data_IF_765082141887
#
_entry.id   IF_765082141887
#
_cell.length_a   1.000
_cell.length_b   1.000
_cell.length_c   1.000
_cell.angle_alpha   90.00
_cell.angle_beta   90.00
_cell.angle_gamma   90.00
#
_symmetry.space_group_name_H-M   'P 1'
#
loop_
_entity.id
_entity.type
_entity.pdbx_description
1 polymer ?
#
# COMPACT_ATOMS: atom_id res chain seq x y z
N UNK A 1 -27.02 -14.57 -4.25
CA UNK A 1 -26.62 -14.73 -3.23
C UNK A 1 -25.95 -13.78 -2.56
N UNK A 2 -26.91 -13.81 -1.07
CA UNK A 2 -26.31 -12.38 -0.63
C UNK A 2 -25.15 -12.94 0.44
N UNK A 3 -23.83 -12.21 -0.09
CA UNK A 3 -22.60 -12.61 1.14
C UNK A 3 -23.20 -12.32 2.39
N UNK A 4 -23.28 -13.52 3.70
CA UNK A 4 -22.82 -13.23 5.23
C UNK A 4 -21.34 -12.86 5.12
N UNK A 5 -21.03 -11.88 5.07
CA UNK A 5 -19.24 -11.60 5.45
C UNK A 5 -19.19 -11.88 6.42
N UNK A 6 -19.71 -11.59 7.61
CA UNK A 6 -19.26 -11.91 8.86
C UNK A 6 -18.91 -14.11 9.23
N UNK A 7 -19.93 -14.48 8.76
CA UNK A 7 -19.86 -15.49 8.34
C UNK A 7 -18.88 -16.34 8.15
N UNK A 8 -18.54 -15.98 6.31
CA UNK A 8 -17.75 -16.32 5.64
C UNK A 8 -16.28 -15.33 6.24
N UNK A 9 -15.87 -14.50 6.91
CA UNK A 9 -14.71 -14.22 7.15
C UNK A 9 -14.23 -14.93 8.55
N UNK A 10 -15.56 -15.07 9.18
CA UNK A 10 -14.62 -16.16 10.38
C UNK A 10 -14.56 -17.81 10.04
N UNK A 11 -15.08 -18.09 9.18
CA UNK A 11 -14.71 -19.76 8.13
C UNK A 11 -13.58 -19.21 7.69
N UNK A 12 -12.86 -18.79 7.12
CA UNK A 12 -11.98 -18.53 6.58
C UNK A 12 -10.78 -17.92 7.45
N UNK A 13 -10.97 -17.25 8.55
CA UNK A 13 -10.13 -16.58 9.64
C UNK A 13 -9.72 -17.73 10.53
N UNK A 14 -10.57 -18.70 11.11
CA UNK A 14 -10.40 -20.05 11.33
C UNK A 14 -9.50 -20.89 10.94
N UNK A 15 -9.40 -21.10 9.94
CA UNK A 15 -8.59 -22.41 8.82
C UNK A 15 -7.15 -22.04 8.87
N UNK A 16 -7.32 -20.66 8.59
CA UNK A 16 -5.76 -19.89 8.90
C UNK A 16 -5.17 -19.62 10.54
N UNK A 17 -5.87 -20.28 11.48
CA UNK A 17 -5.63 -20.26 12.94
C UNK A 17 -5.39 -18.59 13.40
N UNK A 18 -6.33 -17.17 12.47
CA UNK A 18 -5.83 -16.22 12.54
C UNK A 18 -7.08 -15.70 13.13
N UNK A 19 -7.83 -15.73 14.57
CA UNK A 19 -9.11 -14.77 14.26
C UNK A 19 -8.69 -13.79 14.71
N UNK A 20 -8.17 -13.14 14.92
CA UNK A 20 -7.41 -11.64 14.93
C UNK A 20 -7.46 -10.76 12.91
N UNK A 21 -7.31 -11.58 12.37
CA UNK A 21 -7.13 -11.40 10.81
C UNK A 21 -8.80 -11.14 10.68
N UNK A 22 -9.74 -11.87 11.17
CA UNK A 22 -11.00 -11.51 10.39
C UNK A 22 -11.42 -10.57 9.66
N UNK A 23 -11.08 -8.91 10.49
CA UNK A 23 -10.91 -7.69 10.24
C UNK A 23 -10.76 -7.34 8.52
N UNK A 24 -8.63 -7.93 8.34
CA UNK A 24 -8.93 -7.54 7.24
C UNK A 24 -9.14 -8.65 5.96
N UNK A 25 -9.34 -9.79 6.33
CA UNK A 25 -10.24 -10.88 5.57
C UNK A 25 -11.59 -10.17 4.86
N UNK A 26 -12.53 -9.30 5.86
CA UNK A 26 -13.68 -8.77 5.50
C UNK A 26 -13.32 -8.01 4.05
N UNK A 27 -12.53 -7.18 4.46
CA UNK A 27 -11.89 -6.00 3.99
C UNK A 27 -11.43 -6.09 2.09
N UNK A 28 -10.79 -7.54 2.54
CA UNK A 28 -10.11 -7.93 0.96
C UNK A 28 -11.71 -8.57 0.70
N UNK A 29 -12.13 -9.46 1.33
CA UNK A 29 -13.89 -10.16 0.23
C UNK A 29 -14.05 -8.63 -0.33
N UNK A 30 -14.61 -7.46 0.59
CA UNK A 30 -15.25 -6.22 0.08
C UNK A 30 -14.04 -5.75 -1.25
N UNK A 31 -12.75 -5.75 -1.14
CA UNK A 31 -11.58 -5.26 -2.25
C UNK A 31 -12.23 -6.45 -3.51
N UNK A 32 -12.70 -7.46 -3.46
CA UNK A 32 -12.83 -8.16 -4.71
C UNK A 32 -14.61 -7.74 -5.39
N UNK A 33 -15.29 -7.61 -4.36
CA UNK A 33 -16.63 -6.95 -4.95
C UNK A 33 -16.43 -5.31 -5.51
N UNK A 34 -15.80 -4.41 -4.86
CA UNK A 34 -15.39 -3.79 -5.78
C UNK A 34 -14.66 -3.58 -6.96
N UNK A 35 -14.12 -4.41 -7.03
CA UNK A 35 -13.00 -4.96 -8.34
C UNK A 35 -14.08 -5.14 -9.08
N UNK A 36 -15.14 -6.28 -8.97
CA UNK A 36 -15.90 -6.81 -9.49
C UNK A 36 -16.84 -5.59 -10.11
N UNK A 37 -17.50 -4.68 -9.26
CA UNK A 37 -18.87 -3.81 -9.05
C UNK A 37 -17.65 -3.00 -10.47
N UNK A 38 -16.88 -2.07 -10.00
CA UNK A 38 -16.13 -1.37 -11.26
C UNK A 38 -16.02 -1.71 -12.46
N UNK A 39 -15.35 -3.04 -12.54
CA UNK A 39 -14.94 -3.65 -13.44
C UNK A 39 -16.33 -3.46 -14.81
N UNK A 40 -17.34 -4.16 -14.52
CA UNK A 40 -18.68 -4.71 -15.04
C UNK A 40 -19.43 -3.09 -15.35
N UNK A 41 -18.90 -2.39 -14.78
CA UNK A 41 -19.45 -1.01 -15.22
C UNK A 41 -18.36 -0.28 -16.46
N UNK A 42 -17.15 -0.92 -16.09
CA UNK A 42 -16.13 0.26 -17.24
C UNK A 42 -15.56 1.27 -16.88
N UNK A 43 -15.50 1.36 -15.07
CA UNK A 43 -14.84 2.04 -14.18
C UNK A 43 -13.82 1.81 -14.53
N UNK A 44 -12.93 0.98 -14.34
CA UNK A 44 -11.44 0.39 -14.33
C UNK A 44 -10.63 0.83 -15.58
N UNK A 45 -11.10 1.24 -16.46
CA UNK A 45 -10.48 1.79 -18.16
C UNK A 45 -9.25 2.95 -17.65
N UNK A 46 -10.01 3.73 -17.55
CA UNK A 46 -9.08 5.01 -16.79
C UNK A 46 -8.22 5.12 -16.02
N UNK A 47 -8.02 4.10 -15.17
CA UNK A 47 -7.19 4.07 -14.11
C UNK A 47 -6.57 2.40 -13.93
N UNK A 48 -5.27 2.57 -13.62
CA UNK A 48 -4.04 1.93 -13.22
C UNK A 48 -4.18 1.53 -11.39
N UNK A 49 -4.38 0.24 -11.07
CA UNK A 49 -4.35 -0.41 -10.04
C UNK A 49 -2.49 0.21 -9.64
N UNK A 50 -2.63 0.57 -7.98
CA UNK A 50 -1.17 0.27 -7.30
C UNK A 50 -1.39 -0.40 -5.92
N UNK A 51 0.13 -0.04 -5.53
CA UNK A 51 -0.01 -0.38 -4.16
C UNK A 51 0.63 -1.55 -3.41
N UNK A 52 0.17 -1.46 -2.45
CA UNK A 52 0.16 -2.92 -1.75
C UNK A 52 -0.82 -4.11 -1.49
N UNK A 53 -1.95 -3.49 -1.96
CA UNK A 53 -3.43 -4.37 -2.34
C UNK A 53 -3.26 -5.25 -3.91
N UNK A 54 -2.44 -4.26 -4.92
CA UNK A 54 -1.75 -4.84 -6.11
C UNK A 54 -0.78 -5.78 -5.89
N UNK A 55 0.00 -5.37 -4.85
CA UNK A 55 1.11 -6.51 -4.83
C UNK A 55 0.37 -7.82 -4.25
N UNK A 56 -0.75 -7.71 -3.59
CA UNK A 56 -1.71 -9.04 -2.85
C UNK A 56 -2.27 -9.78 -3.66
N UNK A 57 -2.60 -8.55 -4.53
CA UNK A 57 -3.81 -9.73 -5.71
C UNK A 57 -3.69 -9.77 -6.75
N UNK A 58 -2.53 -8.75 -7.44
CA UNK A 58 -1.96 -9.36 -8.79
C UNK A 58 -0.64 -10.52 -8.97
N UNK A 59 0.23 -10.14 -7.83
CA UNK A 59 1.29 -10.62 -7.59
C UNK A 59 1.71 -11.96 -6.42
N UNK A 60 0.69 -11.56 -5.71
CA UNK A 60 0.81 -12.92 -4.75
C UNK A 60 1.91 -12.79 -3.25
N UNK A 61 1.69 -11.65 -3.14
CA UNK A 61 2.18 -11.04 -1.62
C UNK A 61 1.33 -11.28 -0.41
N UNK A 62 2.45 -11.61 0.50
CA UNK A 62 1.53 -13.00 1.40
C UNK A 62 0.65 -11.66 2.77
N UNK A 63 1.32 -10.57 2.68
CA UNK A 63 0.80 -9.69 3.59
C UNK A 63 -1.02 -9.04 3.13
N UNK A 64 -1.97 -8.72 4.54
CA UNK A 64 -3.14 -8.13 4.17
C UNK A 64 -2.74 -6.91 3.70
N UNK A 65 -3.99 -6.34 3.21
CA UNK A 65 -3.90 -4.93 2.98
C UNK A 65 -5.10 -4.38 3.25
N UNK A 66 -5.72 -3.39 3.38
CA UNK A 66 -6.83 -2.65 4.04
C UNK A 66 -7.67 -1.40 2.66
N UNK A 67 -6.75 -1.01 1.85
CA UNK A 67 -6.94 -0.12 0.82
C UNK A 67 -7.01 -0.70 -0.50
N UNK A 68 -7.88 0.61 -1.59
CA UNK A 68 -7.59 0.09 -3.07
C UNK A 68 -7.04 1.11 -3.47
N UNK A 69 -5.73 1.51 -4.22
CA UNK A 69 -4.90 2.70 -4.55
C UNK A 69 -4.63 2.72 -6.05
N UNK A 70 -5.23 3.82 -6.44
CA UNK A 70 -5.26 3.82 -8.21
C UNK A 70 -4.23 4.89 -8.54
N UNK A 71 -4.09 4.92 -9.65
CA UNK A 71 -3.60 6.17 -10.51
C UNK A 71 -4.32 6.43 -11.67
N UNK A 72 -4.64 7.53 -12.31
CA UNK A 72 -5.43 7.79 -13.30
C UNK A 72 -4.30 9.28 -14.50
N UNK A 73 -3.45 9.93 -14.09
CA UNK A 73 -2.30 10.60 -14.46
C UNK A 73 -3.48 11.65 -15.13
N UNK A 74 -3.57 12.11 -16.40
CA UNK A 74 -4.02 12.77 -17.24
C UNK A 74 -5.40 12.45 -17.50
N UNK A 75 -6.14 11.35 -16.78
CA UNK A 75 -7.92 11.17 -16.88
C UNK A 75 -8.10 11.73 -15.75
N UNK A 76 -7.42 11.65 -14.45
CA UNK A 76 -7.53 11.84 -13.22
C UNK A 76 -8.97 13.02 -13.39
N UNK A 77 -8.50 14.36 -13.89
CA UNK A 77 -10.07 15.36 -14.07
C UNK A 77 -11.00 15.14 -14.84
N UNK A 78 -10.81 14.15 -15.62
CA UNK A 78 -12.55 13.47 -16.79
C UNK A 78 -12.81 12.35 -15.88
N UNK A 79 -12.31 11.77 -14.77
CA UNK A 79 -13.35 10.39 -13.96
C UNK A 79 -14.80 10.53 -14.04
N UNK A 80 -15.38 9.73 -14.32
CA UNK A 80 -16.96 10.22 -13.63
C UNK A 80 -16.95 9.74 -12.14
N UNK A 81 -17.24 10.35 -11.47
CA UNK A 81 -17.10 10.43 -10.07
C UNK A 81 -18.20 10.21 -9.19
N UNK A 82 -19.50 10.60 -10.12
CA UNK A 82 -21.08 10.49 -9.85
C UNK A 82 -21.01 8.84 -10.05
N UNK A 83 -20.50 8.28 -11.15
CA UNK A 83 -20.49 6.78 -11.87
C UNK A 83 -19.92 5.84 -10.84
N UNK A 84 -19.19 5.99 -10.52
CA UNK A 84 -18.18 5.68 -9.36
C UNK A 84 -19.30 5.13 -7.71
N UNK A 85 -19.49 6.36 -7.15
CA UNK A 85 -20.37 6.30 -6.47
C UNK A 85 -22.06 5.74 -6.46
N UNK A 86 -22.54 5.43 -7.69
CA UNK A 86 -23.75 5.53 -8.01
C UNK A 86 -23.48 3.69 -8.03
N UNK A 87 -22.32 3.14 -8.99
CA UNK A 87 -22.24 1.78 -8.81
C UNK A 87 -21.31 1.39 -7.73
N UNK A 88 -20.64 1.70 -6.84
CA UNK A 88 -20.05 1.35 -5.22
C UNK A 88 -21.30 0.84 -4.51
N UNK A 89 -22.49 1.97 -4.32
CA UNK A 89 -23.49 1.99 -3.71
C UNK A 89 -24.56 1.23 -4.23
N UNK A 90 -24.88 0.95 -5.13
CA UNK A 90 -25.78 0.04 -6.13
C UNK A 90 -25.39 -1.89 -5.92
N UNK A 91 -24.07 -1.64 -6.47
CA UNK A 91 -24.06 -2.88 -6.61
C UNK A 91 -23.29 -3.74 -5.17
N UNK A 92 -22.71 -2.97 -4.60
CA UNK A 92 -22.14 -3.48 -3.15
C UNK A 92 -23.57 -3.74 -1.52
N UNK A 93 -24.53 -2.71 -1.86
CA UNK A 93 -25.51 -2.97 -1.58
C UNK A 93 -26.30 -4.43 -1.77
N UNK A 94 -26.25 -4.64 -2.68
CA UNK A 94 -26.90 -6.30 -3.74
C UNK A 94 -26.20 -7.76 -3.33
N UNK A 95 -25.08 -7.12 -3.20
CA UNK A 95 -23.91 -8.53 -2.76
C UNK A 95 -24.02 -8.44 -0.98
N UNK A 96 -24.02 -7.94 -0.30
CA UNK A 96 -24.23 -8.44 1.58
C UNK A 96 -25.73 -7.92 1.74
N UNK A 97 -26.24 -8.70 2.44
CA UNK A 97 -27.22 -8.76 3.35
C UNK A 97 -27.19 -7.67 4.74
N UNK A 98 -26.26 -6.92 4.39
CA UNK A 98 -26.12 -5.61 5.42
C UNK A 98 -26.02 -4.38 5.04
N UNK A 99 -25.84 -3.17 6.43
CA UNK A 99 -25.73 -1.74 5.52
C UNK A 99 -24.61 -1.47 5.29
N UNK A 100 -24.48 -1.07 3.89
CA UNK A 100 -23.51 -0.32 2.95
C UNK A 100 -23.66 1.47 3.04
N UNK A 101 -22.76 1.76 3.50
CA UNK A 101 -22.49 3.27 2.97
C UNK A 101 -21.29 3.52 2.11
N UNK A 102 -21.18 4.54 1.19
CA UNK A 102 -20.19 4.85 0.58
C UNK A 102 -20.62 6.67 0.51
N UNK A 103 -19.21 7.01 1.01
CA UNK A 103 -18.63 8.60 1.18
C UNK A 103 -18.73 8.73 0.09
N UNK A 104 -18.51 10.27 -0.76
CA UNK A 104 -18.58 11.11 -2.20
C UNK A 104 -16.82 10.96 -1.89
N UNK A 105 -16.07 11.10 -2.99
CA UNK A 105 -14.65 11.67 -2.96
C UNK A 105 -14.80 13.42 -2.80
N UNK A 106 -14.23 13.85 -1.46
CA UNK A 106 -13.50 14.58 -1.22
C UNK A 106 -12.46 14.86 -2.15
N UNK A 107 -12.16 15.91 -3.18
CA UNK A 107 -10.75 16.44 -3.42
C UNK A 107 -9.98 16.63 -2.66
N UNK A 108 -9.35 16.28 -2.07
CA UNK A 108 -7.72 16.01 -1.25
C UNK A 108 -6.48 16.48 -1.97
N UNK A 109 -6.28 17.50 -2.14
CA UNK A 109 -4.46 17.90 -2.38
C UNK A 109 -3.77 17.51 -1.25
N UNK A 110 -3.14 16.61 -1.56
CA UNK A 110 -2.32 15.53 -0.40
C UNK A 110 -0.79 16.04 -1.21
N UNK A 111 0.10 16.04 -0.48
CA UNK A 111 1.61 16.42 -0.63
C UNK A 111 1.87 17.89 -2.18
N UNK A 112 1.86 19.00 -1.56
CA UNK A 112 2.21 20.23 -2.82
C UNK A 112 1.60 19.42 -4.02
N UNK A 113 0.23 19.44 -4.40
CA UNK A 113 -0.87 19.59 -5.24
C UNK A 113 -0.69 18.22 -6.17
N UNK A 114 -0.38 17.23 -5.41
CA UNK A 114 -0.89 15.96 -6.47
C UNK A 114 -2.51 15.81 -5.80
N UNK A 115 -3.42 15.35 -6.82
CA UNK A 115 -4.46 15.58 -6.47
C UNK A 115 -5.11 14.06 -6.37
N UNK A 116 -6.20 14.10 -5.32
CA UNK A 116 -6.51 12.82 -4.67
C UNK A 116 -7.79 12.86 -4.57
N UNK A 117 -8.22 11.50 -5.05
CA UNK A 117 -10.04 11.42 -5.10
C UNK A 117 -10.25 10.07 -4.08
N UNK A 118 -10.84 10.34 -3.11
CA UNK A 118 -11.00 9.11 -2.19
C UNK A 118 -12.28 9.36 -1.62
N UNK A 119 -12.70 7.68 -2.21
CA UNK A 119 -14.39 7.42 -1.24
C UNK A 119 -13.85 6.66 0.01
N UNK A 120 -14.84 6.33 0.33
CA UNK A 120 -15.06 5.55 2.02
C UNK A 120 -16.45 4.73 1.68
N UNK A 121 -15.63 3.59 1.53
CA UNK A 121 -16.99 2.08 1.31
C UNK A 121 -16.27 1.76 2.93
N UNK A 122 -17.91 1.91 3.53
CA UNK A 122 -18.14 1.25 4.75
C UNK A 122 -19.23 0.44 4.64
N UNK A 123 -19.10 -1.10 5.13
CA UNK A 123 -19.58 -2.47 5.15
C UNK A 123 -20.02 -2.38 7.43
N UNK A 124 -21.28 -2.51 7.40
CA UNK A 124 -21.47 -3.05 8.48
C UNK A 124 -21.30 -4.99 8.33
N UNK A 125 -20.24 -5.10 9.12
CA UNK A 125 -20.17 -6.73 9.26
C UNK A 125 -20.81 -6.98 10.50
N UNK A 126 -21.08 -6.75 10.93
CA UNK A 126 -21.86 -7.23 12.32
C UNK A 126 -23.14 -6.87 12.72
N UNK A 127 -24.26 -6.88 12.50
CA UNK A 127 -25.56 -6.53 12.48
C UNK A 127 -26.49 -6.89 13.90
N UNK A 128 -26.12 -8.06 14.21
CA UNK A 128 -26.26 -8.48 15.45
C UNK A 128 -25.45 -7.66 16.92
N UNK A 129 -24.36 -6.73 16.62
CA UNK A 129 -23.85 -6.05 17.16
C UNK A 129 -23.20 -4.74 16.78
N UNK A 130 -24.07 -3.64 17.09
CA UNK A 130 -23.79 -2.58 16.42
C UNK A 130 -23.18 -1.57 17.03
N UNK A 131 -22.47 -2.10 18.21
CA UNK A 131 -21.40 -1.13 18.58
C UNK A 131 -20.03 -2.01 18.25
N UNK A 132 -19.96 -2.79 17.60
CA UNK A 132 -18.79 -3.04 16.73
C UNK A 132 -18.55 -2.15 16.02
N UNK A 133 -17.23 -1.75 15.43
CA UNK A 133 -16.84 -0.76 14.52
C UNK A 133 -17.04 -1.29 12.89
N UNK A 134 -17.78 -0.53 11.77
CA UNK A 134 -18.05 -1.02 10.45
C UNK A 134 -16.53 -1.22 10.25
N UNK A 135 -16.79 -2.06 8.71
CA UNK A 135 -15.18 -2.03 8.30
C UNK A 135 -15.10 -0.67 7.44
N UNK A 136 -14.13 -0.36 7.22
CA UNK A 136 -13.72 0.97 6.12
C UNK A 136 -12.94 0.61 5.13
N UNK A 137 -13.43 0.59 3.86
CA UNK A 137 -12.31 0.36 2.57
C UNK A 137 -11.85 1.94 2.45
N UNK A 138 -10.83 2.40 2.24
CA UNK A 138 -10.51 3.39 1.45
C UNK A 138 -10.61 2.97 -0.68
N UNK A 139 -11.37 3.72 -1.42
CA UNK A 139 -10.77 3.89 -2.76
C UNK A 139 -10.16 5.06 -3.08
N UNK A 140 -8.81 5.09 -3.47
CA UNK A 140 -7.89 6.48 -3.39
C UNK A 140 -7.56 6.40 -5.11
N UNK A 141 -7.81 7.38 -5.66
CA UNK A 141 -7.57 7.71 -6.89
C UNK A 141 -6.41 8.96 -6.82
N UNK A 142 -5.22 8.67 -7.33
CA UNK A 142 -4.18 10.01 -7.26
C UNK A 142 -3.89 10.22 -8.57
N UNK A 143 -3.63 11.86 -9.11
CA UNK A 143 -3.45 12.42 -9.98
C UNK A 143 -2.25 12.33 -10.93
N UNK A 144 -0.83 11.65 -10.37
CA UNK A 144 0.20 10.61 -10.32
C UNK A 144 -0.56 9.82 -11.50
N UNK A 145 0.92 9.72 -12.68
CA UNK A 145 0.78 8.99 -14.11
C UNK A 145 1.22 7.76 -13.49
N UNK A 146 0.34 6.43 -14.20
CA UNK A 146 1.42 5.23 -14.53
C UNK A 146 2.48 5.33 -15.33
N UNK A 147 3.45 5.00 -15.10
CA UNK A 147 4.62 4.50 -16.26
C UNK A 147 4.51 3.38 -17.03
N UNK A 148 3.91 2.51 -16.08
CA UNK A 148 3.49 1.13 -16.88
C UNK A 148 1.95 0.48 -16.37
N UNK A 149 1.55 -0.39 -17.60
CA UNK A 149 0.02 -0.81 -17.16
C UNK A 149 0.42 -2.38 -17.31
N UNK A 150 -0.11 -3.12 -16.89
CA UNK A 150 -0.44 -4.93 -17.30
C UNK A 150 -1.31 -5.03 -17.26
N UNK A 151 -2.42 -5.63 -18.16
CA UNK A 151 -3.09 -6.84 -17.56
C UNK A 151 -2.93 -8.04 -16.83
N UNK A 152 -3.33 -8.25 -15.58
CA UNK A 152 -3.48 -9.41 -14.49
C UNK A 152 -4.29 -9.94 -14.18
N UNK A 153 -5.00 -11.02 -13.85
CA UNK A 153 -5.59 -11.94 -13.11
C UNK A 153 -5.88 -11.29 -11.77
N UNK A 154 -7.06 -10.98 -11.18
CA UNK A 154 -7.15 -10.95 -9.96
C UNK A 154 -7.15 -12.30 -9.42
N UNK A 155 -6.01 -12.77 -8.53
CA UNK A 155 -5.77 -13.76 -7.42
C UNK A 155 -6.90 -14.01 -6.32
N UNK A 156 -7.55 -14.68 -6.38
CA UNK A 156 -9.02 -15.40 -5.42
C UNK A 156 -8.41 -16.03 -4.31
N UNK A 157 -7.65 -15.31 -3.37
CA UNK A 157 -6.71 -16.02 -2.01
C UNK A 157 -7.58 -17.16 -1.17
N UNK A 158 -8.76 -17.40 -1.18
CA UNK A 158 -9.83 -18.19 -0.25
C UNK A 158 -10.69 -18.95 -1.32
N UNK A 159 -9.96 -20.66 -0.90
CA UNK A 159 -10.68 -21.38 -1.68
C UNK A 159 -12.48 -21.20 -1.68
N UNK A 160 -13.19 -20.57 -0.33
CA UNK A 160 -13.86 -20.43 0.00
C UNK A 160 -14.88 -19.52 -1.39
N UNK A 161 -14.04 -18.57 -2.07
CA UNK A 161 -14.49 -17.90 -2.64
C UNK A 161 -14.14 -18.36 -4.22
N UNK A 162 -13.92 -19.51 -4.21
CA UNK A 162 -13.81 -20.40 -5.60
C UNK A 162 -14.53 -20.03 -6.63
N UNK A 163 -14.82 -19.90 -7.82
CA UNK A 163 -15.42 -19.69 -8.96
C UNK A 163 -16.08 -18.49 -8.81
N UNK A 164 -16.18 -17.27 -8.02
CA UNK A 164 -16.84 -16.30 -7.74
C UNK A 164 -15.87 -15.01 -8.25
N UNK A 165 -14.94 -14.87 -8.01
CA UNK A 165 -14.22 -13.61 -8.49
C UNK A 165 -13.24 -13.96 -9.26
N UNK A 166 -13.09 -15.27 -10.01
CA UNK A 166 -11.87 -16.12 -10.93
C UNK A 166 -11.54 -15.30 -12.14
N UNK A 167 -12.85 -14.75 -13.06
CA UNK A 167 -12.41 -14.22 -14.23
C UNK A 167 -12.03 -12.69 -14.45
N UNK A 168 -11.61 -12.08 -12.98
CA UNK A 168 -11.53 -10.66 -12.50
C UNK A 168 -10.31 -10.23 -13.15
N UNK A 169 -10.11 -9.82 -13.87
CA UNK A 169 -8.85 -9.32 -14.61
C UNK A 169 -8.77 -7.21 -14.34
N UNK A 170 -7.58 -7.17 -13.90
CA UNK A 170 -6.99 -5.34 -13.88
C UNK A 170 -5.92 -4.87 -14.15
N UNK A 171 -6.30 -3.88 -14.89
CA UNK A 171 -4.53 -2.81 -15.03
C UNK A 171 -4.17 -2.80 -14.10
N UNK A 172 -2.77 -2.79 -13.73
CA UNK A 172 -1.84 -2.76 -12.54
C UNK A 172 -0.89 -2.05 -12.82
N UNK A 173 0.10 -1.67 -12.22
CA UNK A 173 1.61 -1.00 -12.22
C UNK A 173 2.96 -2.90 -12.13
N UNK A 174 3.67 -2.49 -12.92
CA UNK A 174 4.59 -3.62 -12.86
C UNK A 174 5.36 -4.26 -11.19
N UNK A 175 6.10 -4.80 -10.97
CA UNK A 175 6.53 -4.89 -9.87
C UNK A 175 7.78 -3.60 -9.69
N UNK A 176 8.17 -3.34 -11.23
CA UNK A 176 9.88 -2.48 -10.89
C UNK A 176 8.63 -0.76 -10.46
N UNK A 177 7.69 -0.77 -11.01
CA UNK A 177 6.74 0.74 -10.70
C UNK A 177 6.28 0.90 -9.25
N UNK A 178 6.01 -0.22 -8.84
CA UNK A 178 5.47 -0.45 -7.39
C UNK A 178 6.83 -0.38 -6.81
N UNK A 179 7.98 -0.90 -7.57
CA UNK A 179 8.98 -0.89 -6.01
C UNK A 179 9.85 0.77 -6.29
N UNK A 180 9.36 1.44 -7.20
CA UNK A 180 9.72 2.91 -7.91
C UNK A 180 9.08 3.27 -6.15
N UNK A 181 7.81 3.51 -6.32
CA UNK A 181 6.65 4.16 -5.37
C UNK A 181 6.62 4.03 -3.79
N UNK A 182 7.05 2.75 -3.88
CA UNK A 182 7.37 2.64 -2.38
C UNK A 182 8.42 2.95 -1.95
N UNK A 183 9.56 2.63 -2.64
CA UNK A 183 10.88 3.47 -2.38
C UNK A 183 10.92 4.87 -2.18
N UNK A 184 10.10 5.83 -3.27
CA UNK A 184 9.68 7.21 -2.41
C UNK A 184 9.20 7.56 -1.62
N UNK A 185 7.84 6.76 -1.65
CA UNK A 185 6.54 6.80 -0.70
C UNK A 185 7.10 6.67 0.58
N UNK A 186 8.10 5.68 0.70
CA UNK A 186 8.74 5.05 1.90
C UNK A 186 9.40 6.52 2.79
N UNK A 187 10.59 7.03 1.63
CA UNK A 187 11.08 7.97 2.20
C UNK A 187 11.01 9.66 2.41
N UNK A 188 9.44 9.57 1.55
CA UNK A 188 9.06 11.05 1.48
C UNK A 188 7.92 11.00 2.63
N UNK A 189 7.33 10.47 3.68
CA UNK A 189 6.59 10.30 4.58
C UNK A 189 7.01 10.87 5.63
N UNK A 190 6.68 11.95 6.40
CA UNK A 190 7.07 12.90 7.39
C UNK A 190 6.37 12.94 8.62
N UNK A 191 4.47 12.63 8.28
CA UNK A 191 3.95 12.31 9.00
C UNK A 191 3.68 10.94 10.14
N UNK A 192 3.97 9.49 9.46
CA UNK A 192 4.23 8.81 9.66
C UNK A 192 5.00 7.97 9.06
N UNK A 193 5.53 6.48 9.85
CA UNK A 193 6.34 5.63 8.84
C UNK A 193 5.78 4.55 8.61
N UNK A 194 5.56 4.22 7.26
CA UNK A 194 5.04 3.33 6.08
C UNK A 194 5.81 1.77 6.35
N UNK A 195 5.71 1.32 7.36
CA UNK A 195 6.43 0.05 7.47
C UNK A 195 6.07 -1.01 6.91
N UNK A 196 4.92 -1.17 6.57
CA UNK A 196 4.47 -1.86 5.50
C UNK A 196 5.50 -1.69 4.02
N UNK A 197 5.49 -1.16 3.81
CA UNK A 197 6.98 -1.03 2.90
C UNK A 197 8.44 -1.82 3.19
N UNK A 198 8.73 -1.80 4.00
CA UNK A 198 9.13 -2.48 4.62
C UNK A 198 9.23 -3.63 4.38
N UNK A 199 8.24 -4.46 4.43
CA UNK A 199 8.19 -5.83 4.17
C UNK A 199 7.59 -5.81 2.87
N UNK A 200 6.99 -4.75 1.74
CA UNK A 200 7.05 -5.16 0.37
C UNK A 200 8.33 -4.92 -0.44
N UNK A 201 9.26 -4.01 0.02
CA UNK A 201 10.36 -3.62 -0.69
C UNK A 201 11.46 -4.95 -0.92
N UNK A 202 11.68 -6.04 -0.14
CA UNK A 202 12.05 -7.21 0.18
C UNK A 202 11.36 -8.12 -0.38
N UNK A 203 10.32 -8.15 -0.71
CA UNK A 203 9.47 -9.56 -1.13
C UNK A 203 9.59 -9.17 -2.59
N UNK A 204 9.08 -7.44 -3.58
CA UNK A 204 9.30 -7.92 -4.88
C UNK A 204 10.80 -8.17 -5.10
N UNK A 205 12.07 -7.38 -4.35
CA UNK A 205 13.15 -7.96 -4.99
C UNK A 205 13.19 -9.43 -5.03
N UNK A 206 12.62 -9.98 -4.35
CA UNK A 206 13.01 -11.43 -4.41
C UNK A 206 11.30 -12.73 -5.13
N UNK A 207 10.75 -11.57 -5.70
CA UNK A 207 9.55 -12.40 -6.27
C UNK A 207 10.07 -12.44 -7.92
N UNK A 208 11.16 -11.38 -8.37
CA UNK A 208 11.62 -11.72 -9.67
C UNK A 208 12.81 -11.06 -9.90
N UNK A 209 13.44 -11.54 -11.33
CA UNK A 209 14.45 -10.52 -11.52
C UNK A 209 13.99 -9.63 -11.64
N UNK A 210 14.38 -8.39 -10.99
CA UNK A 210 14.25 -6.42 -10.75
C UNK A 210 15.37 -5.90 -11.76
N UNK A 211 15.16 -5.26 -12.97
CA UNK A 211 15.67 -3.99 -14.05
C UNK A 211 15.50 -2.79 -12.77
N UNK A 212 17.02 -3.12 -11.77
CA UNK A 212 17.37 -1.89 -11.79
C UNK A 212 17.73 -0.29 -12.44
N UNK A 213 17.73 -0.81 -13.61
CA UNK A 213 18.16 0.36 -14.01
C UNK A 213 16.60 1.01 -14.67
N UNK A 214 15.59 0.12 -15.00
CA UNK A 214 13.80 0.85 -14.88
C UNK A 214 13.63 1.55 -13.77
N UNK A 215 13.89 0.50 -12.53
CA UNK A 215 13.61 1.19 -11.33
C UNK A 215 14.37 2.31 -11.00
N UNK A 216 15.38 2.63 -11.65
CA UNK A 216 16.26 4.05 -11.50
C UNK A 216 15.28 5.17 -12.07
N UNK A 217 15.01 4.65 -13.49
CA UNK A 217 14.15 5.95 -14.57
C UNK A 217 13.00 5.90 -13.36
N UNK A 218 12.35 4.80 -13.00
CA UNK A 218 10.80 5.32 -12.93
C UNK A 218 11.04 6.05 -11.37
N UNK A 219 11.78 5.85 -10.00
CA UNK A 219 12.02 6.21 -8.80
C UNK A 219 12.59 8.12 -9.41
N UNK A 220 13.17 8.46 -9.93
CA UNK A 220 13.22 9.82 -10.67
C UNK A 220 12.22 10.34 -11.07
N UNK A 221 11.29 9.82 -12.32
CA UNK A 221 9.77 10.04 -12.54
C UNK A 221 9.23 10.23 -11.42
N UNK A 222 8.53 9.14 -10.71
CA UNK A 222 8.02 9.11 -9.42
C UNK A 222 8.12 10.63 -8.33
N UNK A 223 9.70 10.97 -8.36
CA UNK A 223 9.67 11.70 -7.35
C UNK A 223 9.06 13.32 -7.80
N UNK A 224 9.41 13.24 -9.20
CA UNK A 224 8.86 14.59 -9.98
C UNK A 224 7.45 14.69 -9.75
N UNK A 225 6.52 13.52 -10.10
CA UNK A 225 5.39 13.36 -10.32
C UNK A 225 4.07 13.50 -9.22
N UNK A 226 5.11 12.74 -7.74
CA UNK A 226 4.72 13.15 -6.20
C UNK A 226 5.11 14.56 -5.88
N UNK A 227 5.88 15.19 -6.94
CA UNK A 227 6.35 16.83 -6.43
C UNK A 227 6.90 16.72 -5.06
N UNK A 228 8.06 16.06 -4.42
CA UNK A 228 8.54 15.51 -3.55
C UNK A 228 9.47 17.12 -3.12
N UNK A 229 9.22 17.84 -1.91
CA UNK A 229 9.46 18.92 -1.57
C UNK A 229 11.21 18.74 -1.56
N UNK A 230 11.72 17.70 -1.21
CA UNK A 230 13.47 17.10 -0.88
C UNK A 230 14.09 16.79 -1.55
N UNK A 231 14.93 17.14 -1.94
CA UNK A 231 16.02 16.53 -3.29
C UNK A 231 16.12 14.89 -3.43
N UNK A 232 15.73 14.35 -4.05
CA UNK A 232 16.08 12.20 -4.35
C UNK A 232 17.21 11.96 -3.60
N UNK A 233 18.62 12.62 -3.66
CA UNK A 233 19.22 12.19 -2.70
C UNK A 233 19.28 12.34 -1.17
N UNK A 234 18.57 13.51 -1.05
CA UNK A 234 18.06 13.50 0.78
C UNK A 234 17.10 12.52 0.97
N UNK A 235 15.84 12.58 0.22
CA UNK A 235 15.15 11.34 0.69
C UNK A 235 15.48 9.66 0.31
N UNK A 236 16.12 9.55 -0.11
CA UNK A 236 16.74 8.00 -0.22
C UNK A 236 17.72 8.34 1.09
N UNK A 237 18.37 9.15 1.20
CA UNK A 237 19.45 9.32 2.73
C UNK A 237 18.50 9.19 3.88
N UNK A 238 17.37 9.71 4.37
CA UNK A 238 16.35 9.23 5.02
C UNK A 238 15.58 7.87 5.42
N UNK A 239 15.16 7.27 3.54
CA UNK A 239 14.73 6.33 3.85
C UNK A 239 15.75 4.98 4.41
N UNK A 240 16.81 5.45 3.49
CA UNK A 240 17.95 4.46 4.12
C UNK A 240 18.21 3.99 6.19
N UNK A 241 18.19 5.69 6.51
CA UNK A 241 18.58 5.33 7.99
C UNK A 241 17.39 5.43 8.90
N UNK A 242 16.07 5.75 8.12
CA UNK A 242 14.72 5.49 8.38
C UNK A 242 14.44 3.43 9.04
N UNK A 243 14.85 2.89 7.42
CA UNK A 243 14.31 1.40 7.29
C UNK A 243 15.88 0.80 8.24
N UNK A 244 16.63 1.54 8.69
CA UNK A 244 18.01 0.76 9.88
C UNK A 244 17.40 0.48 10.83
N UNK A 245 16.20 2.09 11.39
CA UNK A 245 16.20 2.19 13.00
C UNK A 245 14.84 1.67 12.95
N UNK A 246 13.80 1.13 12.32
CA UNK A 246 12.94 0.18 11.72
C UNK A 246 12.67 -0.89 12.29
N UNK A 247 13.70 -1.65 11.60
CA UNK A 247 14.31 -3.01 12.16
C UNK A 247 14.58 -3.47 13.51
N UNK A 248 15.63 -2.29 13.79
CA UNK A 248 16.32 -2.22 14.96
C UNK A 248 15.60 -2.51 16.37
N UNK A 249 14.42 -1.50 16.13
CA UNK A 249 13.56 -0.98 17.32
C UNK A 249 12.34 -1.82 17.33
N UNK A 250 12.03 -3.06 16.74
CA UNK A 250 11.07 -3.66 16.70
C UNK A 250 9.72 -2.68 16.54
N UNK A 251 9.75 -1.75 15.91
CA UNK A 251 8.54 -1.55 15.33
C UNK A 251 7.93 -1.55 14.25
N UNK A 252 8.91 -2.19 13.28
CA UNK A 252 8.75 -3.30 11.91
C UNK A 252 8.09 -3.79 12.55
N UNK A 253 8.66 -5.03 13.43
CA UNK A 253 8.12 -6.03 14.28
C UNK A 253 6.74 -6.43 14.55
N UNK A 254 6.41 -4.94 15.29
CA UNK A 254 4.98 -4.91 15.81
C UNK A 254 3.69 -4.75 15.31
N UNK A 255 4.43 -3.90 13.92
CA UNK A 255 3.61 -3.20 13.15
C UNK A 255 2.79 -4.60 11.67
N UNK A 256 3.85 -5.56 11.85
CA UNK A 256 3.91 -6.22 10.56
C UNK A 256 2.87 -7.59 11.04
N UNK A 257 3.29 -7.91 12.88
CA UNK A 257 1.56 -9.08 13.53
C UNK A 257 0.29 -8.53 12.88
N UNK A 258 0.15 -7.55 12.69
CA UNK A 258 -1.21 -7.35 12.24
C UNK A 258 -1.73 -7.51 10.93
N UNK A 259 -0.94 -7.50 10.08
CA UNK A 259 -0.65 -8.09 8.53
C UNK A 259 -0.48 -9.13 8.01
N UNK A 260 -0.49 -10.10 8.86
CA UNK A 260 1.01 -11.30 8.71
C UNK A 260 0.01 -12.61 9.37
N UNK A 261 0.02 -13.40 8.83
CA UNK A 261 -1.31 -15.06 9.35
C UNK A 261 -0.25 -15.28 10.18
N UNK A 262 -0.44 -16.26 11.11
CA UNK A 262 0.17 -16.82 12.27
C UNK A 262 1.29 -18.16 11.87
N UNK A 263 0.92 -18.65 10.08
CA UNK A 263 2.19 -19.69 9.95
C UNK A 263 2.98 -18.37 8.75
N UNK A 264 2.57 -17.45 8.71
CA UNK A 264 3.75 -16.52 8.03
C UNK A 264 4.77 -15.90 8.77
N UNK A 265 4.15 -15.62 10.30
CA UNK A 265 4.76 -14.97 11.53
C UNK A 265 5.86 -16.09 11.93
N UNK A 266 5.51 -17.47 12.17
CA UNK A 266 5.76 -18.65 12.65
C UNK A 266 7.15 -18.99 12.03
N UNK A 267 7.12 -19.13 10.44
CA UNK A 267 8.34 -19.29 9.65
C UNK A 267 9.17 -18.06 9.71
N UNK A 268 9.22 -16.99 10.41
CA UNK A 268 9.55 -15.73 10.38
C UNK A 268 10.43 -16.10 12.27
N UNK A 269 10.35 -17.20 12.86
CA UNK A 269 11.31 -17.72 13.97
C UNK A 269 11.86 -16.89 14.80
N UNK A 270 13.26 -16.54 13.57
CA UNK A 270 14.04 -15.39 14.57
C UNK A 270 13.63 -14.33 13.99
N UNK A 271 12.82 -13.42 14.24
CA UNK A 271 12.90 -12.18 14.05
C UNK A 271 13.73 -11.45 13.74
N UNK A 272 15.27 -11.08 14.80
CA UNK A 272 16.24 -10.09 15.10
C UNK A 272 16.63 -10.78 13.85
N UNK A 273 17.52 -11.51 13.65
CA UNK A 273 17.78 -12.47 12.56
C UNK A 273 17.09 -11.76 11.06
N UNK A 274 16.06 -12.17 11.02
CA UNK A 274 15.25 -11.93 10.03
C UNK A 274 15.35 -10.48 9.59
N UNK A 275 14.74 -9.27 10.54
CA UNK A 275 14.93 -7.93 10.41
C UNK A 275 16.15 -7.64 10.05
N UNK A 276 17.49 -8.28 10.29
CA UNK A 276 19.17 -7.98 9.56
C UNK A 276 18.83 -8.37 8.36
N UNK A 277 18.08 -9.15 8.00
CA UNK A 277 18.72 -9.88 6.62
C UNK A 277 17.91 -9.05 5.93
N UNK A 278 16.66 -8.47 6.51
CA UNK A 278 15.65 -7.65 5.15
C UNK A 278 16.62 -6.21 5.42
N UNK A 279 16.74 -5.82 6.16
CA UNK A 279 17.72 -4.47 6.49
C UNK A 279 18.96 -4.80 5.59
N UNK A 280 19.68 -5.33 5.12
CA UNK A 280 20.81 -6.05 4.12
C UNK A 280 19.66 -5.50 2.93
N UNK A 281 18.89 -6.43 2.42
CA UNK A 281 17.98 -6.43 1.41
C UNK A 281 17.63 -4.64 1.04
N UNK A 282 17.30 -4.13 2.14
CA UNK A 282 16.25 -3.15 1.43
C UNK A 282 17.71 -2.38 1.07
N UNK A 283 18.74 -2.16 2.30
CA UNK A 283 19.90 -1.28 2.33
C UNK A 283 20.53 -1.51 0.47
N UNK A 284 20.75 -2.87 0.28
CA UNK A 284 21.17 -3.26 -1.15
C UNK A 284 20.32 -2.71 -2.08
N UNK A 285 19.20 -2.48 -1.78
CA UNK A 285 18.07 -1.87 -3.10
C UNK A 285 17.96 -0.63 -3.17
N UNK A 286 18.31 0.41 -2.10
CA UNK A 286 18.37 1.03 -2.42
C UNK A 286 19.68 1.35 -2.97
N UNK A 287 21.00 0.99 -2.53
CA UNK A 287 22.22 1.16 -3.58
C UNK A 287 22.31 0.56 -4.55
N UNK A 288 21.51 -0.03 -5.27
CA UNK A 288 21.32 -0.32 -6.37
C UNK A 288 20.72 0.44 -7.19
N UNK A 289 19.69 1.35 -6.58
CA UNK A 289 19.15 2.50 -7.34
C UNK A 289 19.82 3.79 -7.73
N UNK A 290 20.58 3.95 -6.51
CA UNK A 290 21.60 5.13 -6.53
C UNK A 290 22.88 4.82 -7.19
N UNK A 291 23.21 3.41 -7.44
CA UNK A 291 24.31 3.19 -8.35
C UNK A 291 23.95 3.69 -9.74
N UNK A 292 22.52 3.03 -9.85
CA UNK A 292 21.53 2.89 -11.57
C UNK A 292 21.42 4.59 -11.71
N UNK A 293 21.22 5.58 -10.46
CA UNK A 293 20.92 6.73 -11.01
C UNK A 293 22.15 7.78 -11.43
N UNK A 294 23.15 7.34 -10.96
CA UNK A 294 24.55 8.19 -10.89
C UNK A 294 24.52 8.96 -9.82
N UNK A 295 24.14 9.15 -8.17
CA UNK A 295 24.29 9.88 -7.60
C UNK A 295 24.95 9.52 -6.57
N UNK A 296 25.40 8.47 -5.99
CA UNK A 296 26.38 8.22 -4.97
C UNK A 296 26.93 9.07 -4.36
N UNK A 297 27.47 10.01 -4.83
CA UNK A 297 28.46 11.13 -4.40
C UNK A 297 27.07 11.87 -3.66
N UNK A 298 25.99 12.11 -3.72
CA UNK A 298 25.21 13.34 -3.65
C UNK A 298 24.28 12.45 -2.27
N UNK A 299 24.24 11.32 -2.35
CA UNK A 299 23.47 10.16 -1.13
C UNK A 299 24.07 9.92 0.03
N UNK A 300 25.61 10.25 -0.20
CA UNK A 300 26.40 10.14 0.32
C UNK A 300 26.51 11.57 1.52
N UNK A 301 26.94 12.29 0.92
CA UNK A 301 26.86 14.05 1.20
C UNK A 301 25.79 14.01 2.07
N UNK A 302 24.52 13.58 1.40
CA UNK A 302 23.42 13.79 2.41
C UNK A 302 23.49 12.88 3.59
N UNK A 303 23.50 11.64 3.92
CA UNK A 303 23.77 10.82 4.73
C UNK A 303 24.62 11.43 5.76
N UNK A 304 25.69 11.98 5.51
CA UNK A 304 26.81 12.57 6.37
C UNK A 304 26.04 13.46 7.39
N UNK A 305 25.38 14.67 6.15
CA UNK A 305 24.72 15.47 6.82
C UNK A 305 23.36 14.97 8.17
N UNK A 306 22.63 14.19 7.95
CA UNK A 306 21.96 13.57 8.35
C UNK A 306 22.54 13.17 9.43
N UNK A 307 23.39 12.12 9.24
CA UNK A 307 24.08 11.42 10.68
C UNK A 307 24.07 12.59 11.77
N UNK A 308 25.12 14.03 11.15
CA UNK A 308 25.21 15.45 11.66
C UNK A 308 24.03 15.90 12.18
N UNK A 309 23.09 16.13 12.08
CA UNK A 309 21.40 16.41 12.51
C UNK A 309 21.37 15.26 13.53
N UNK A 310 21.42 14.23 13.48
CA UNK A 310 20.42 13.16 14.63
C UNK A 310 21.80 13.31 15.83
N UNK A 311 22.84 13.18 15.98
CA UNK A 311 23.74 13.56 16.53
C UNK A 311 24.11 15.05 17.30
N UNK A 312 23.32 15.93 16.45
CA UNK A 312 23.41 17.21 17.19
C UNK A 312 21.69 17.48 17.78
N UNK A 313 21.13 16.22 17.75
CA UNK A 313 19.35 16.29 18.39
C UNK A 313 18.48 17.19 17.67
N UNK A 314 18.80 17.54 16.46
CA UNK A 314 18.36 18.19 15.78
C UNK A 314 16.81 17.43 15.13
N UNK A 315 17.01 16.12 14.86
CA UNK A 315 16.45 15.50 14.57
C UNK A 315 15.79 13.96 14.79
N UNK A 316 14.69 13.29 14.82
CA UNK A 316 15.19 12.23 15.19
C UNK A 316 16.05 10.84 14.59
N UNK A 317 16.27 9.60 15.18
CA UNK A 317 17.01 8.76 14.42
C UNK A 317 16.45 8.12 13.57
N UNK A 318 14.48 7.99 13.73
CA UNK A 318 13.99 6.89 13.01
C UNK A 318 13.44 8.71 11.65
N UNK A 319 14.04 9.62 12.09
CA UNK A 319 14.12 10.76 11.22
C UNK A 319 12.48 11.32 10.87
N UNK A 320 11.55 11.58 11.87
CA UNK A 320 10.28 12.06 11.75
C UNK A 320 10.72 13.49 12.12
N UNK A 321 10.14 14.27 11.69
CA UNK A 321 10.24 15.32 12.41
C UNK A 321 9.24 16.41 13.81
N UNK A 322 10.34 16.24 14.79
CA UNK A 322 9.75 16.72 16.08
C UNK A 322 8.24 17.40 15.98
N UNK A 323 7.32 17.10 16.65
CA UNK A 323 5.74 18.07 16.63
C UNK A 323 6.31 18.69 17.50
N UNK A 324 6.51 19.89 17.08
CA UNK A 324 6.94 21.57 17.71
C UNK A 324 4.95 21.61 17.81
N UNK A 325 4.58 21.09 19.15
CA UNK A 325 3.47 21.52 19.93
C UNK A 325 3.18 22.50 20.02
N UNK A 326 3.25 23.28 19.03
CA UNK A 326 2.80 24.66 19.07
C UNK A 326 1.69 24.69 20.03
N UNK A 327 2.23 25.32 21.23
CA UNK A 327 0.87 26.05 21.99
C UNK A 327 0.59 27.56 21.41
N UNK A 328 -0.82 26.88 20.23
CA UNK A 328 -1.39 28.10 20.42
C UNK A 328 -2.94 27.17 20.57
#
# INVERSE_FOLDING_TARGET
MLIDLEELAGNIASKVNGARLTPVIEKEIVHYEIIRSLGRNDLLRDITFQGGTSLRLCYGSLRYSEDLDFVAGDKFDSLPLDDFSKTLRSDLLKSYDTEVSVREPKVVNDFDGVGMRRWTVSVNTNIARPDLPKQRIKLEIASVPAHTSTIRRVAVNYPELDGMYDNLTIRCQTLEEILADKLISFSATDTHIRHRDLWDIPWIVRAQEIDFSAVAALVAAKHADYRCPASLASMIAVGMQRAHVCYADGSFTGQMQRFLSPAVLNRTHDFDNHCDALNTIVEKCFGRVVTSLGISNDVERARRRLATEISLGSISAAVLPKRTLGLS
#
